data_IF_017368499260
#
_entry.id   IF_017368499260
#
_cell.length_a   1.000
_cell.length_b   1.000
_cell.length_c   1.000
_cell.angle_alpha   90.00
_cell.angle_beta   90.00
_cell.angle_gamma   90.00
#
_symmetry.space_group_name_H-M   'P 1'
#
loop_
_entity.id
_entity.type
_entity.pdbx_description
1 polymer ?
#
# COMPACT_ATOMS: atom_id res chain seq x y z
N UNK A 1 16.23 -0.06 -8.08
CA UNK A 1 14.99 -0.56 -7.37
C UNK A 1 14.25 0.45 -7.74
N UNK A 2 12.71 -0.15 -7.00
CA UNK A 2 10.84 0.73 -6.94
C UNK A 2 11.35 1.46 -5.96
N UNK A 3 11.23 2.59 -6.82
CA UNK A 3 11.58 4.20 -5.56
C UNK A 3 10.58 3.80 -4.49
N UNK A 4 9.24 3.32 -4.50
CA UNK A 4 8.43 3.08 -3.49
C UNK A 4 8.74 1.77 -2.64
N UNK A 5 9.68 0.67 -2.47
CA UNK A 5 9.59 -0.22 -1.83
C UNK A 5 11.02 0.70 -1.03
N UNK A 6 11.88 1.42 -1.53
CA UNK A 6 12.87 1.87 -0.02
C UNK A 6 12.08 2.69 0.22
N UNK A 7 10.70 3.55 0.21
CA UNK A 7 10.24 4.01 0.99
C UNK A 7 9.29 3.72 2.10
N UNK A 8 8.87 2.48 1.68
CA UNK A 8 8.01 1.53 2.47
C UNK A 8 9.15 1.21 3.61
N UNK A 9 10.30 0.64 3.11
CA UNK A 9 11.31 0.33 4.10
C UNK A 9 11.39 1.32 5.30
N UNK A 10 11.38 2.69 5.27
CA UNK A 10 11.50 3.29 6.27
C UNK A 10 10.21 3.65 7.04
N UNK A 11 9.43 2.69 6.79
CA UNK A 11 8.10 2.40 8.14
C UNK A 11 8.89 1.42 9.31
N UNK A 12 8.80 1.03 10.68
CA UNK A 12 9.24 0.77 11.71
C UNK A 12 7.98 0.00 11.73
N UNK A 13 8.84 -1.29 11.85
CA UNK A 13 8.09 -3.05 11.91
C UNK A 13 7.33 -3.07 13.26
N UNK A 14 6.17 -2.76 13.45
CA UNK A 14 5.65 -3.00 14.38
C UNK A 14 5.77 -4.37 14.99
N UNK A 15 5.76 -5.20 14.50
CA UNK A 15 6.00 -6.84 14.56
C UNK A 15 6.79 -7.46 15.17
N UNK A 16 6.44 -8.59 15.91
CA UNK A 16 7.61 -9.42 16.62
C UNK A 16 8.43 -10.16 16.00
N UNK A 17 9.68 -10.88 16.18
CA UNK A 17 10.39 -10.94 15.55
C UNK A 17 10.26 -12.81 15.12
N UNK A 18 8.73 -13.11 15.55
CA UNK A 18 8.38 -14.39 14.53
C UNK A 18 7.70 -14.01 13.22
N UNK A 19 7.62 -12.25 13.03
CA UNK A 19 7.08 -12.09 11.51
C UNK A 19 8.00 -12.84 10.33
N UNK A 20 7.65 -13.40 9.41
CA UNK A 20 7.70 -14.26 7.99
C UNK A 20 7.85 -13.49 7.06
N UNK A 21 6.91 -12.52 6.61
CA UNK A 21 6.90 -11.86 5.17
C UNK A 21 7.61 -10.10 5.93
N UNK A 22 8.32 -9.85 4.91
CA UNK A 22 8.98 -8.59 5.13
C UNK A 22 7.87 -7.22 4.66
N UNK A 23 8.15 -5.95 5.86
CA UNK A 23 6.65 -5.03 6.22
C UNK A 23 6.58 -4.52 4.60
N UNK A 24 7.75 -4.44 4.03
CA UNK A 24 7.34 -3.12 2.88
C UNK A 24 7.07 -4.24 2.05
N UNK A 25 7.52 -5.16 1.82
CA UNK A 25 6.54 -6.21 0.40
C UNK A 25 5.10 -6.06 0.73
N UNK A 26 4.83 -6.62 2.32
CA UNK A 26 3.21 -6.57 2.57
C UNK A 26 2.96 -4.96 2.22
N UNK A 27 3.76 -4.38 2.34
CA UNK A 27 2.98 -2.55 2.62
C UNK A 27 2.60 -2.37 0.84
N UNK A 28 3.62 -2.82 0.23
CA UNK A 28 3.24 -2.68 -1.47
C UNK A 28 2.62 -3.51 -2.02
N UNK A 29 2.36 -4.63 -1.69
CA UNK A 29 1.14 -5.66 -2.29
C UNK A 29 0.06 -5.09 -1.86
N UNK A 30 -0.13 -5.20 -0.47
CA UNK A 30 -1.44 -3.95 -0.33
C UNK A 30 -1.88 -2.78 -0.58
N UNK A 31 -0.67 -2.16 -1.29
CA UNK A 31 -1.10 -0.49 -1.96
C UNK A 31 -1.43 -0.96 -3.69
N UNK A 32 -1.17 -1.64 -4.11
CA UNK A 32 -1.09 -2.47 -5.20
C UNK A 32 -2.30 -2.78 -5.49
N UNK A 33 -2.94 -4.22 -4.26
CA UNK A 33 -4.44 -4.10 -3.98
C UNK A 33 -5.56 -2.95 -4.24
N UNK A 34 -5.02 -2.36 -3.16
CA UNK A 34 -5.76 -1.17 -2.80
C UNK A 34 -6.04 -0.22 -4.58
N UNK A 35 -4.85 0.25 -5.18
CA UNK A 35 -5.10 0.81 -6.38
C UNK A 35 -6.00 -0.51 -7.61
N UNK A 36 -6.19 -1.65 -7.23
CA UNK A 36 -6.73 -2.11 -7.88
C UNK A 36 -8.08 -2.40 -7.15
N UNK A 37 -8.69 -1.80 -6.45
CA UNK A 37 -9.74 -2.05 -5.78
C UNK A 37 -9.93 -2.83 -4.93
N UNK A 38 -8.86 -3.66 -4.11
CA UNK A 38 -9.70 -4.24 -2.81
C UNK A 38 -9.38 -3.23 -1.81
N UNK A 39 -11.07 -3.78 -0.67
CA UNK A 39 -11.43 -3.25 -0.09
C UNK A 39 -11.49 -3.84 1.34
N UNK A 40 -10.64 -4.91 1.44
CA UNK A 40 -10.46 -5.73 2.55
C UNK A 40 -9.28 -6.46 2.56
N UNK A 41 -8.56 -7.14 3.56
CA UNK A 41 -7.78 -8.03 3.85
C UNK A 41 -8.09 -9.25 2.93
N UNK A 42 -9.26 -9.69 3.08
CA UNK A 42 -9.20 -10.70 2.21
C UNK A 42 -9.35 -10.16 0.77
N UNK A 43 -9.33 -9.23 0.08
CA UNK A 43 -9.71 -8.98 -1.10
C UNK A 43 -7.74 -8.77 -1.82
N UNK A 44 -7.09 -8.68 -0.41
CA UNK A 44 -5.93 -8.34 -0.44
C UNK A 44 -4.73 -9.12 -0.68
N UNK A 45 -5.79 -10.22 0.33
CA UNK A 45 -5.18 -11.49 -0.17
C UNK A 45 -5.40 -12.81 -1.51
N UNK A 46 -6.65 -12.51 -1.45
CA UNK A 46 -6.82 -13.06 -2.66
C UNK A 46 -6.36 -12.10 -4.26
N UNK A 47 -5.62 -10.79 -3.82
CA UNK A 47 -5.41 -10.38 -5.08
C UNK A 47 -3.64 -10.99 -5.68
N UNK A 48 -3.34 -11.08 -4.29
CA UNK A 48 -1.95 -11.77 -4.02
C UNK A 48 -1.95 -12.80 -4.32
N UNK A 49 -2.88 -14.03 -4.45
CA UNK A 49 -2.61 -15.56 -4.68
C UNK A 49 -3.05 -15.85 -5.94
N UNK A 50 -4.25 -14.56 -6.69
CA UNK A 50 -4.16 -14.41 -7.87
C UNK A 50 -3.30 -14.29 -9.11
N UNK A 51 -1.97 -13.41 -8.61
CA UNK A 51 -0.72 -12.62 -9.36
C UNK A 51 0.03 -13.11 -8.51
N UNK A 52 -0.22 -13.86 -8.31
CA UNK A 52 1.75 -14.38 -7.21
C UNK A 52 2.88 -14.11 -8.35
N UNK A 53 2.87 -14.66 -9.12
CA UNK A 53 3.95 -14.70 -10.55
C UNK A 53 4.23 -13.82 -11.04
N UNK A 54 3.39 -12.61 -10.82
CA UNK A 54 4.02 -11.26 -11.63
C UNK A 54 4.56 -10.11 -10.20
N UNK A 55 3.49 -10.42 -9.27
CA UNK A 55 4.49 -10.00 -8.07
C UNK A 55 5.72 -10.44 -7.83
N UNK A 56 6.19 -11.70 -7.67
CA UNK A 56 7.35 -12.25 -7.83
C UNK A 56 8.72 -11.60 -8.51
N UNK A 57 8.30 -10.81 -9.90
CA UNK A 57 8.92 -9.76 -10.51
C UNK A 57 8.99 -8.40 -9.68
N UNK A 58 8.85 -7.99 -8.64
CA UNK A 58 8.92 -7.20 -8.07
C UNK A 58 9.23 -7.23 -6.48
N UNK A 59 8.71 -8.27 -5.78
CA UNK A 59 9.10 -8.57 -4.37
C UNK A 59 9.12 -10.21 -4.50
N UNK A 60 9.86 -10.44 -2.90
CA UNK A 60 10.52 -12.22 -3.27
C UNK A 60 9.56 -13.09 -2.67
N UNK A 61 8.12 -12.27 -1.78
CA UNK A 61 7.53 -13.10 -1.24
C UNK A 61 7.97 -14.69 -0.90
N UNK A 62 9.29 -14.05 -0.44
CA UNK A 62 10.26 -15.82 0.36
C UNK A 62 9.60 -16.62 1.05
N UNK A 63 8.37 -16.62 1.53
CA UNK A 63 7.44 -17.67 2.10
C UNK A 63 6.08 -17.78 1.77
N UNK A 64 5.74 -17.72 0.31
CA UNK A 64 4.58 -17.19 -0.62
C UNK A 64 3.76 -16.38 -0.24
N UNK A 65 2.33 -16.30 -0.48
CA UNK A 65 1.26 -15.95 -0.74
C UNK A 65 1.15 -15.02 0.72
N UNK A 66 0.52 -13.96 1.38
CA UNK A 66 0.13 -13.76 2.66
C UNK A 66 -1.06 -13.77 3.01
N UNK A 67 -1.53 -14.45 4.11
CA UNK A 67 -3.20 -14.50 4.49
C UNK A 67 -3.48 -12.81 4.85
N UNK A 68 -4.90 -12.85 4.50
CA UNK A 68 -5.80 -11.73 4.96
C UNK A 68 -5.56 -12.08 6.71
N UNK A 69 -5.68 -12.63 7.59
CA UNK A 69 -5.08 -12.37 8.73
C UNK A 69 -3.52 -11.87 9.16
N UNK A 70 -2.62 -12.21 8.43
CA UNK A 70 -1.17 -11.26 7.84
C UNK A 70 -1.23 -9.65 7.87
N UNK A 71 -2.67 -9.44 7.11
CA UNK A 71 -2.38 -8.30 6.86
C UNK A 71 -3.18 -7.49 7.50
N UNK A 72 -4.21 -8.33 8.12
CA UNK A 72 -5.06 -7.14 9.31
C UNK A 72 -4.40 -7.20 10.74
N UNK A 73 -2.65 -8.66 10.89
CA UNK A 73 -2.25 -7.77 11.99
C UNK A 73 -1.55 -6.44 11.82
N UNK A 74 -0.80 -6.38 10.68
CA UNK A 74 -0.04 -5.65 10.13
C UNK A 74 -0.40 -4.15 10.20
N UNK A 75 -2.01 -4.10 9.61
CA UNK A 75 -2.84 -2.75 9.89
C UNK A 75 -3.28 -2.43 11.44
N UNK A 76 -3.33 -3.64 12.03
CA UNK A 76 -3.39 -3.22 13.57
C UNK A 76 -2.65 -2.56 14.08
N UNK A 77 -1.56 -2.78 13.67
CA UNK A 77 -0.20 -2.62 14.63
C UNK A 77 0.83 -1.56 13.90
N UNK A 78 0.37 -1.26 12.89
CA UNK A 78 0.88 -0.06 12.25
C UNK A 78 0.54 1.25 12.86
N UNK A 79 2.02 1.91 12.86
CA UNK A 79 0.79 3.95 12.77
C UNK A 79 0.95 3.92 11.91
N UNK A 80 -0.36 4.95 12.02
CA UNK A 80 -0.75 5.48 11.11
C UNK A 80 -0.15 6.67 10.31
N UNK A 81 0.60 7.42 11.15
CA UNK A 81 0.87 8.54 11.04
C UNK A 81 2.64 7.91 10.18
N UNK A 82 3.28 7.00 10.74
CA UNK A 82 4.03 6.50 9.71
C UNK A 82 3.97 6.26 8.49
N UNK A 83 3.01 5.41 8.15
CA UNK A 83 2.11 5.10 6.73
C UNK A 83 1.44 5.96 6.06
N UNK A 84 1.14 7.19 6.27
CA UNK A 84 0.83 8.57 6.35
C UNK A 84 2.03 9.18 5.21
N UNK A 85 3.21 9.49 6.26
CA UNK A 85 4.38 9.96 5.74
C UNK A 85 4.82 8.93 4.55
N UNK A 86 5.05 7.60 4.82
CA UNK A 86 5.34 7.04 3.44
C UNK A 86 5.06 6.80 2.17
N UNK A 87 3.36 7.05 2.81
CA UNK A 87 2.95 7.27 1.18
C UNK A 87 2.57 8.62 0.53
N UNK A 88 2.91 9.65 1.58
CA UNK A 88 3.00 10.95 0.75
C UNK A 88 4.42 11.57 0.12
N UNK A 89 5.85 10.68 0.92
CA UNK A 89 7.19 10.72 0.58
C UNK A 89 6.46 9.94 -0.98
N UNK A 90 5.96 8.47 -1.28
CA UNK A 90 5.81 8.15 -1.90
C UNK A 90 5.29 8.91 -3.25
N UNK A 91 4.29 9.57 -3.08
CA UNK A 91 3.34 10.57 -4.23
C UNK A 91 4.75 11.33 -4.92
N UNK A 92 5.30 12.11 -3.68
CA UNK A 92 5.96 13.16 -3.58
C UNK A 92 7.14 12.79 -4.78
N UNK A 93 8.05 11.83 -4.33
CA UNK A 93 8.90 11.06 -5.30
C UNK A 93 8.13 10.29 -7.14
N UNK A 94 6.90 9.78 -7.03
CA UNK A 94 6.70 10.20 -7.72
C UNK A 94 6.14 11.04 -8.90
N UNK A 95 5.67 12.01 -8.82
CA UNK A 95 5.57 13.10 -9.18
C UNK A 95 7.04 13.94 -9.71
N UNK A 96 8.19 13.58 -8.98
CA UNK A 96 9.37 14.54 -9.27
C UNK A 96 9.84 13.20 -10.51
N UNK A 97 9.29 12.09 -10.43
CA UNK A 97 9.86 11.05 -11.43
C UNK A 97 9.28 11.26 -12.81
N UNK A 98 7.53 11.64 -12.92
CA UNK A 98 6.83 12.06 -13.68
C UNK A 98 7.21 13.57 -14.53
N UNK A 99 7.88 13.88 -13.80
CA UNK A 99 8.41 15.48 -13.90
C UNK A 99 7.19 16.37 -13.87
N UNK A 100 6.22 16.19 -12.90
CA UNK A 100 5.14 16.67 -12.71
C UNK A 100 5.61 17.94 -11.91
N UNK A 101 5.16 19.16 -12.11
CA UNK A 101 5.44 20.44 -11.39
C UNK A 101 4.32 20.62 -10.49
N UNK A 102 4.41 21.53 -9.32
CA UNK A 102 3.66 21.76 -8.63
C UNK A 102 2.43 21.34 -8.51
N UNK A 103 1.60 20.86 -7.78
CA UNK A 103 -0.01 21.15 -8.15
C UNK A 103 -0.48 22.53 -7.82
N UNK A 104 -1.33 22.75 -9.17
CA UNK A 104 -2.16 24.08 -9.15
C UNK A 104 -3.62 24.14 -9.58
N UNK A 105 -4.27 24.86 -8.75
CA UNK A 105 -5.92 24.88 -8.31
C UNK A 105 -5.94 24.51 -6.90
N UNK A 106 -7.33 24.10 -7.05
CA UNK A 106 -7.88 23.81 -5.48
C UNK A 106 -8.40 22.80 -5.70
N UNK A 107 -8.02 21.76 -4.55
CA UNK A 107 -8.24 20.53 -4.51
C UNK A 107 -9.17 20.16 -3.45
N UNK A 108 -10.66 20.27 -3.71
CA UNK A 108 -12.24 20.70 -2.69
C UNK A 108 -12.11 19.19 -2.65
N UNK A 109 -11.95 19.06 -1.22
CA UNK A 109 -12.06 17.44 -0.47
C UNK A 109 -13.35 18.02 0.17
N UNK A 110 -14.73 17.73 -0.82
CA UNK A 110 -15.74 17.68 -0.08
C UNK A 110 -16.39 15.98 -0.70
N UNK A 111 -16.52 15.11 0.44
CA UNK A 111 -16.90 13.53 0.83
C UNK A 111 -18.39 13.34 0.05
N UNK A 112 -18.70 14.25 -0.53
CA UNK A 112 -20.36 14.07 -1.39
C UNK A 112 -20.27 12.87 -2.15
N UNK A 113 -19.34 13.37 -3.51
CA UNK A 113 -19.21 12.48 -3.88
C UNK A 113 -18.49 11.26 -3.45
N UNK A 114 -17.30 10.77 -2.61
CA UNK A 114 -17.60 9.80 -1.93
C UNK A 114 -18.29 8.48 -1.32
N UNK A 115 -18.98 9.33 -0.78
CA UNK A 115 -20.35 8.71 -0.07
C UNK A 115 -21.66 8.72 -1.10
N UNK A 116 -21.18 8.81 -2.61
CA UNK A 116 -22.50 8.70 -3.38
C UNK A 116 -24.00 9.26 -2.98
N UNK A 117 -23.60 10.84 -2.54
CA UNK A 117 -24.59 11.65 -2.48
C UNK A 117 -25.25 12.49 -3.45
N UNK A 118 -24.66 11.97 -5.09
CA UNK A 118 -24.96 11.94 -5.70
C UNK A 118 -26.08 11.13 -6.47
N UNK A 119 -25.55 9.65 -6.50
CA UNK A 119 -26.19 8.78 -7.08
C UNK A 119 -27.67 8.93 -6.49
N UNK A 120 -28.81 8.64 -7.16
CA UNK A 120 -29.78 8.43 -6.87
C UNK A 120 -30.26 7.14 -7.10
#
# INVERSE_FOLDING_TARGET
MPLVLSILREVRDPRDINARHDLAELLFVALAATLCGAKSCVDIAEFVEGREDELKEIVELKHGCPSHDTFSRVFRLLDPEELSAALSAFVLALRRELGLGSPRGVVAIDGKALRRGYEK
#
